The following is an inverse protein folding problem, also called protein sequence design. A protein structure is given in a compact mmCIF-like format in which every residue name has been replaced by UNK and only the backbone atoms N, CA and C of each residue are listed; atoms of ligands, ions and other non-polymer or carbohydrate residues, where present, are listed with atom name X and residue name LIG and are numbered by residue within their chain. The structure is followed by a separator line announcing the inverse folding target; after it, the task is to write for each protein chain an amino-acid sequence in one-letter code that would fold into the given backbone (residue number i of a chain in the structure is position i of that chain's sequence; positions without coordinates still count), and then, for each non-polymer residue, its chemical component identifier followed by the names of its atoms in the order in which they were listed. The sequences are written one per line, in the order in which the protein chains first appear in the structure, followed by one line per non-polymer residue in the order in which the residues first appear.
data_IF_518227782046
#
_entry.id   IF_518227782046
#
_cell.length_a   1.000
_cell.length_b   1.000
_cell.length_c   1.000
_cell.angle_alpha   90.00
_cell.angle_beta   90.00
_cell.angle_gamma   90.00
#
_symmetry.space_group_name_H-M   'P 1'
#
loop_
_entity.id
_entity.type
_entity.pdbx_description
1 polymer ?
#
# COMPACT_ATOMS: atom_id res chain seq x y z
N UNK A 1 -63.52 14.64 52.11
CA UNK A 1 -62.59 14.46 51.74
C UNK A 1 -61.96 14.22 50.63
N UNK A 2 -60.60 15.21 49.96
CA UNK A 2 -60.70 15.40 48.75
C UNK A 2 -59.42 14.18 48.83
N UNK A 3 -59.21 13.39 48.12
CA UNK A 3 -57.69 12.56 47.62
C UNK A 3 -57.22 13.25 46.61
N UNK A 4 -56.13 14.03 46.55
CA UNK A 4 -55.11 14.28 45.59
C UNK A 4 -54.19 13.19 45.13
N UNK A 5 -54.43 12.73 43.39
CA UNK A 5 -53.66 11.60 43.12
C UNK A 5 -52.28 12.43 42.85
N UNK A 6 -51.43 11.68 43.60
CA UNK A 6 -49.59 11.89 43.66
C UNK A 6 -49.57 11.73 41.86
N UNK A 7 -49.18 12.19 40.94
CA UNK A 7 -48.32 12.11 39.74
C UNK A 7 -46.80 11.85 39.84
N UNK A 8 -47.10 10.15 39.99
CA UNK A 8 -45.33 9.40 39.31
C UNK A 8 -44.62 10.38 38.18
N UNK A 9 -43.80 11.01 38.33
CA UNK A 9 -43.62 11.50 37.22
C UNK A 9 -41.57 10.27 36.57
N UNK A 10 -41.92 9.53 36.59
CA UNK A 10 -41.14 8.29 35.92
C UNK A 10 -40.30 9.04 35.12
N UNK A 11 -38.76 9.31 35.97
CA UNK A 11 -37.86 9.80 34.87
C UNK A 11 -37.20 9.00 33.88
N UNK A 12 -37.22 8.49 33.07
CA UNK A 12 -36.44 7.97 32.05
C UNK A 12 -35.10 8.79 32.00
N UNK A 13 -34.17 7.95 32.56
CA UNK A 13 -32.67 8.15 32.51
C UNK A 13 -32.22 7.48 31.04
N UNK A 14 -32.79 8.01 29.99
CA UNK A 14 -31.81 7.30 28.76
C UNK A 14 -30.45 7.20 28.43
N UNK A 15 -30.23 5.90 29.01
CA UNK A 15 -28.32 5.49 28.99
C UNK A 15 -27.88 5.83 27.65
N UNK A 16 -27.83 6.91 27.22
CA UNK A 16 -26.53 7.37 26.54
C UNK A 16 -25.59 6.15 26.30
N UNK A 17 -25.93 5.14 25.76
CA UNK A 17 -24.16 4.20 25.55
C UNK A 17 -23.50 5.38 25.22
N UNK A 18 -22.06 5.83 25.62
CA UNK A 18 -21.03 6.49 24.71
C UNK A 18 -20.83 5.80 22.99
N UNK A 19 -21.28 6.63 22.26
CA UNK A 19 -20.61 6.25 21.05
C UNK A 19 -19.41 6.10 21.29
N UNK A 20 -18.45 5.02 21.36
CA UNK A 20 -17.16 4.80 21.40
C UNK A 20 -16.80 5.53 20.09
N UNK A 21 -16.41 6.81 19.95
CA UNK A 21 -15.88 7.61 18.63
C UNK A 21 -14.55 7.17 18.37
N UNK A 22 -14.18 6.26 17.65
CA UNK A 22 -13.02 5.72 17.59
C UNK A 22 -12.69 6.49 17.01
N UNK A 23 -11.34 7.03 17.54
CA UNK A 23 -10.57 8.17 17.29
C UNK A 23 -9.31 7.32 16.32
N UNK A 24 -9.15 8.55 15.94
CA UNK A 24 -7.77 7.71 14.62
C UNK A 24 -6.18 8.21 15.34
N UNK A 25 -5.61 7.15 15.29
CA UNK A 25 -4.53 6.96 15.68
C UNK A 25 -2.94 6.64 15.16
N UNK A 26 -2.21 7.53 15.08
CA UNK A 26 -1.15 7.05 14.42
C UNK A 26 -0.73 5.65 14.83
N UNK A 27 -0.55 4.50 13.81
CA UNK A 27 -0.09 3.70 13.64
C UNK A 27 1.56 3.62 13.26
N UNK A 28 2.61 3.06 14.07
CA UNK A 28 3.59 2.88 13.76
C UNK A 28 4.52 1.36 13.59
N UNK A 29 4.78 1.39 12.23
CA UNK A 29 5.72 -0.22 12.52
C UNK A 29 6.82 -0.28 11.62
N UNK A 30 7.86 -0.73 12.57
CA UNK A 30 9.14 -0.69 12.18
C UNK A 30 9.63 -1.82 11.52
N UNK A 31 8.92 -3.19 11.51
CA UNK A 31 9.14 -3.87 10.60
C UNK A 31 8.86 -3.65 9.26
N UNK A 32 8.04 -3.12 8.54
CA UNK A 32 7.20 -3.25 7.25
C UNK A 32 7.63 -1.27 7.30
N UNK A 33 8.37 -0.86 8.26
CA UNK A 33 9.00 0.83 7.66
C UNK A 33 8.05 1.69 7.36
N UNK A 34 6.86 2.05 8.28
CA UNK A 34 5.86 3.28 7.78
C UNK A 34 5.10 3.57 9.39
N UNK A 35 4.63 5.05 8.92
CA UNK A 35 3.73 5.53 10.06
C UNK A 35 2.20 5.52 8.92
N UNK A 36 0.88 5.48 9.50
CA UNK A 36 -0.20 5.74 8.85
C UNK A 36 -1.30 5.75 9.72
N UNK A 37 -1.85 6.78 9.86
CA UNK A 37 -3.07 6.68 10.63
C UNK A 37 -4.66 6.08 10.15
N UNK A 38 -4.88 5.35 11.16
CA UNK A 38 -6.23 3.94 11.12
C UNK A 38 -6.77 4.23 12.27
N UNK A 39 -8.18 4.05 11.76
CA UNK A 39 -9.84 3.91 13.02
C UNK A 39 -9.28 3.18 14.22
N UNK A 40 -8.38 3.35 14.49
CA UNK A 40 -8.23 2.83 15.94
C UNK A 40 -6.99 1.79 15.52
N UNK A 41 -6.75 0.70 16.16
CA UNK A 41 -5.48 -0.34 15.85
C UNK A 41 -5.47 -1.67 14.57
N UNK A 42 -5.08 -1.55 13.85
CA UNK A 42 -5.44 -1.88 12.56
C UNK A 42 -5.23 -3.88 13.15
N UNK A 43 -6.04 -4.36 12.35
CA UNK A 43 -5.71 -5.84 12.51
C UNK A 43 -4.83 -6.51 11.92
N UNK A 44 -3.94 -6.73 11.92
CA UNK A 44 -2.31 -7.50 11.13
C UNK A 44 -2.64 -9.05 10.49
N UNK A 45 -2.85 -9.51 9.30
CA UNK A 45 -2.98 -10.37 8.57
C UNK A 45 -1.68 -11.04 7.94
N UNK A 46 -1.35 -12.30 7.90
CA UNK A 46 -0.33 -12.09 6.83
C UNK A 46 -0.50 -13.20 5.97
N UNK A 47 -0.28 -12.63 4.73
CA UNK A 47 -0.80 -13.28 3.79
C UNK A 47 0.64 -13.44 2.28
N UNK A 48 0.06 -14.23 1.16
CA UNK A 48 1.04 -13.61 0.22
C UNK A 48 0.50 -12.68 -0.93
N UNK A 49 1.24 -12.51 -1.68
CA UNK A 49 1.08 -11.70 -3.15
C UNK A 49 1.59 -12.27 -4.03
N UNK A 50 1.01 -12.51 -5.44
CA UNK A 50 1.61 -13.08 -6.80
C UNK A 50 2.16 -11.40 -7.55
N UNK A 51 3.27 -11.98 -7.26
CA UNK A 51 3.93 -10.52 -8.72
C UNK A 51 3.69 -10.51 -9.80
N UNK A 52 4.12 -8.98 -10.91
CA UNK A 52 3.69 -10.01 -12.30
C UNK A 52 4.69 -10.83 -12.68
N UNK A 53 5.78 -11.56 -12.84
CA UNK A 53 6.47 -12.21 -13.05
C UNK A 53 6.54 -13.60 -11.90
N UNK A 54 5.13 -13.73 -11.53
CA UNK A 54 4.67 -15.03 -10.60
C UNK A 54 5.73 -15.53 -9.51
N UNK A 55 6.16 -14.82 -8.75
CA UNK A 55 6.82 -15.03 -7.77
C UNK A 55 5.85 -14.52 -6.52
N UNK A 56 6.14 -15.79 -5.82
CA UNK A 56 4.78 -15.27 -4.53
C UNK A 56 6.09 -15.06 -3.55
N UNK A 57 5.61 -13.53 -3.44
CA UNK A 57 6.16 -12.71 -2.15
C UNK A 57 5.31 -12.63 -0.82
N UNK A 58 5.91 -12.74 0.44
CA UNK A 58 5.39 -12.18 1.67
C UNK A 58 4.53 -10.93 1.73
N UNK A 59 3.17 -11.28 2.34
CA UNK A 59 2.64 -9.75 2.82
C UNK A 59 2.13 -9.84 4.03
N UNK A 60 1.83 -8.70 4.41
CA UNK A 60 1.06 -8.08 5.77
C UNK A 60 -0.18 -7.13 5.17
N UNK A 61 -1.16 -7.16 5.57
CA UNK A 61 -2.44 -6.51 5.33
C UNK A 61 -2.74 -6.22 6.35
N UNK A 62 -2.59 -4.38 7.06
CA UNK A 62 -3.10 -3.67 8.02
C UNK A 62 -4.66 -3.21 7.85
N UNK A 63 -5.63 -3.90 8.41
CA UNK A 63 -7.03 -3.63 7.81
C UNK A 63 -7.65 -2.49 9.28
N UNK A 64 -8.65 -1.83 9.00
CA UNK A 64 -9.05 -1.30 9.50
C UNK A 64 -10.69 -0.59 9.22
N UNK A 65 -11.90 -0.86 10.60
CA UNK A 65 -13.04 -0.12 9.86
C UNK A 65 -13.99 0.81 10.38
N UNK A 66 -14.31 1.70 10.08
CA UNK A 66 -14.99 2.58 11.06
C UNK A 66 -16.32 3.05 10.19
N UNK A 67 -17.33 2.29 11.14
CA UNK A 67 -19.03 2.12 10.42
C UNK A 67 -19.27 1.43 9.48
N UNK A 68 -19.69 1.62 8.05
CA UNK A 68 -18.87 1.32 6.85
C UNK A 68 -17.81 1.43 5.90
N UNK A 69 -17.33 2.48 6.55
CA UNK A 69 -15.97 2.20 5.76
C UNK A 69 -14.67 1.68 6.40
N UNK A 70 -14.18 1.14 4.92
CA UNK A 70 -13.30 0.20 5.14
C UNK A 70 -11.32 0.98 4.87
N UNK A 71 -10.58 0.73 5.32
CA UNK A 71 -9.39 1.31 5.32
C UNK A 71 -7.90 -0.09 5.43
N UNK A 72 -7.38 0.18 4.29
CA UNK A 72 -6.17 -1.01 4.13
C UNK A 72 -4.94 -0.73 3.86
N UNK A 73 -3.78 -1.10 4.66
CA UNK A 73 -2.56 -1.02 3.65
C UNK A 73 -1.90 -2.28 3.48
N UNK A 74 -1.78 -3.18 2.21
CA UNK A 74 -0.65 -4.33 2.46
C UNK A 74 0.59 -3.85 1.36
N UNK A 75 1.47 -4.40 2.52
CA UNK A 75 2.75 -4.42 2.60
C UNK A 75 3.30 -5.85 1.88
N UNK A 76 3.80 -5.31 0.93
CA UNK A 76 4.72 -6.67 0.03
C UNK A 76 6.00 -6.61 0.29
N UNK A 77 6.77 -7.33 0.94
CA UNK A 77 8.05 -7.79 0.78
C UNK A 77 8.59 -8.04 -0.55
N UNK A 78 9.84 -7.37 -1.60
CA UNK A 78 10.20 -8.06 -2.52
C UNK A 78 11.89 -8.34 -2.41
N UNK A 79 12.17 -8.03 -0.98
CA UNK A 79 13.84 -8.11 -0.51
C UNK A 79 14.53 -9.42 -1.12
N UNK A 80 13.52 -10.76 -1.73
CA UNK A 80 13.88 -11.76 -1.90
C UNK A 80 13.65 -12.40 -3.55
N UNK A 81 12.99 -11.01 -4.45
CA UNK A 81 12.54 -11.13 -5.33
C UNK A 81 13.52 -11.63 -6.51
N UNK A 82 15.10 -11.18 -6.42
CA UNK A 82 16.12 -12.16 -7.42
C UNK A 82 16.29 -13.68 -6.86
N UNK A 83 16.54 -13.69 -5.70
CA UNK A 83 16.29 -14.87 -5.26
C UNK A 83 15.28 -16.03 -5.34
N UNK A 84 14.01 -15.97 -5.72
CA UNK A 84 12.84 -16.68 -5.72
C UNK A 84 13.03 -16.37 -7.53
N UNK A 85 13.00 -15.77 -8.29
CA UNK A 85 12.77 -15.63 -9.54
C UNK A 85 14.16 -16.28 -10.18
N UNK A 86 14.89 -16.53 -10.11
CA UNK A 86 16.13 -16.91 -10.15
C UNK A 86 15.88 -18.42 -9.83
N UNK A 87 15.79 -19.33 -8.75
CA UNK A 87 15.52 -20.23 -8.17
C UNK A 87 14.24 -20.96 -9.02
N UNK A 88 13.37 -20.37 -9.59
CA UNK A 88 12.53 -20.20 -10.34
C UNK A 88 13.02 -20.87 -11.73
N UNK A 89 13.85 -20.01 -12.23
CA UNK A 89 14.38 -19.99 -13.53
C UNK A 89 15.11 -21.05 -13.55
N UNK A 90 16.19 -21.39 -12.47
CA UNK A 90 16.88 -22.70 -12.68
C UNK A 90 16.55 -24.10 -12.80
N UNK A 91 14.52 -24.11 -12.59
CA UNK A 91 14.06 -25.19 -12.31
C UNK A 91 13.07 -25.48 -13.59
N UNK A 92 13.37 -24.67 -14.47
CA UNK A 92 12.67 -24.44 -15.83
C UNK A 92 13.61 -25.68 -16.66
N UNK A 93 12.51 -26.24 -17.36
CA UNK A 93 13.20 -27.76 -19.00
C UNK A 93 13.32 -26.60 -19.53
N UNK A 94 14.60 -26.26 -20.30
CA UNK A 94 15.32 -26.11 -21.78
C UNK A 94 14.40 -26.00 -23.06
N UNK A 95 13.81 -24.63 -23.03
CA UNK A 95 13.16 -24.14 -24.19
C UNK A 95 11.61 -24.34 -23.61
N UNK A 96 11.49 -24.27 -22.48
CA UNK A 96 9.86 -23.66 -22.08
C UNK A 96 9.61 -22.49 -22.26
N UNK A 97 8.67 -21.85 -23.10
CA UNK A 97 8.10 -20.43 -22.95
C UNK A 97 7.32 -20.26 -21.53
N UNK A 98 7.76 -19.30 -21.54
CA UNK A 98 7.20 -18.51 -20.02
C UNK A 98 8.04 -18.98 -19.01
N UNK A 99 9.57 -19.47 -18.49
CA UNK A 99 10.08 -19.62 -17.49
C UNK A 99 11.00 -18.20 -17.68
N UNK A 100 10.78 -17.33 -16.62
CA UNK A 100 10.67 -16.14 -16.29
C UNK A 100 12.06 -16.20 -15.37
N UNK A 101 13.30 -16.05 -15.94
CA UNK A 101 14.34 -15.24 -14.96
C UNK A 101 15.91 -16.66 -15.86
N UNK A 102 15.61 -16.46 -16.87
CA UNK A 102 16.90 -16.36 -17.56
C UNK A 102 17.88 -15.34 -18.09
N UNK A 103 19.51 -15.18 -17.92
CA UNK A 103 19.85 -14.31 -18.64
C UNK A 103 19.79 -14.05 -20.15
N UNK A 104 18.60 -14.39 -20.64
CA UNK A 104 18.21 -14.36 -22.13
C UNK A 104 17.37 -12.16 -22.15
N UNK A 105 18.75 -12.11 -23.05
CA UNK A 105 18.80 -10.43 -23.60
C UNK A 105 19.32 -9.22 -22.39
N UNK A 106 20.30 -8.92 -23.00
CA UNK A 106 21.00 -7.79 -22.00
C UNK A 106 21.42 -8.06 -20.28
N UNK A 107 22.04 -9.57 -19.71
CA UNK A 107 22.10 -9.44 -18.38
C UNK A 107 21.12 -8.78 -17.18
N UNK A 108 19.95 -8.64 -17.52
CA UNK A 108 18.91 -7.79 -16.50
C UNK A 108 18.27 -8.72 -16.04
N UNK A 109 18.20 -10.19 -15.23
CA UNK A 109 17.24 -11.05 -15.05
C UNK A 109 15.59 -10.42 -14.88
N UNK A 110 15.16 -10.80 -15.28
CA UNK A 110 13.18 -10.86 -14.91
C UNK A 110 13.05 -10.08 -13.44
N UNK A 111 13.84 -10.62 -12.54
CA UNK A 111 13.48 -9.84 -11.07
C UNK A 111 14.03 -8.01 -11.07
N UNK A 112 13.87 -7.36 -11.90
CA UNK A 112 14.48 -6.48 -11.99
C UNK A 112 13.42 -5.54 -12.77
N UNK A 113 12.88 -6.78 -13.64
CA UNK A 113 11.84 -6.03 -14.34
C UNK A 113 10.13 -5.97 -13.50
N UNK A 114 10.56 -7.36 -12.89
CA UNK A 114 8.85 -7.34 -11.62
C UNK A 114 9.33 -6.29 -10.90
N UNK A 115 10.43 -6.01 -10.18
CA UNK A 115 10.39 -4.99 -9.25
C UNK A 115 10.14 -3.49 -9.67
N UNK A 116 10.81 -2.93 -11.32
CA UNK A 116 10.45 -2.31 -11.53
C UNK A 116 9.07 -1.79 -11.89
N UNK A 117 8.00 -2.54 -12.41
CA UNK A 117 6.74 -2.76 -12.82
C UNK A 117 6.03 -2.90 -11.15
N UNK A 118 6.46 -3.19 -10.60
CA UNK A 118 5.59 -3.54 -9.57
C UNK A 118 4.50 -2.46 -9.05
N UNK A 119 4.93 -1.34 -8.69
CA UNK A 119 3.72 -0.03 -9.13
C UNK A 119 2.63 -0.18 -9.89
N UNK A 120 3.09 -0.54 -11.56
CA UNK A 120 2.34 -0.41 -12.41
C UNK A 120 1.68 -1.99 -11.96
N UNK A 121 1.70 -3.41 -11.69
CA UNK A 121 0.80 -4.17 -12.06
C UNK A 121 0.36 -4.18 -10.99
N UNK A 122 0.42 -3.31 -9.51
CA UNK A 122 -0.79 -3.10 -8.86
C UNK A 122 -1.56 -2.77 -8.95
N UNK A 123 -1.51 -0.90 -9.25
CA UNK A 123 -2.22 0.02 -9.74
C UNK A 123 -3.44 -1.11 -11.33
N UNK A 124 -2.66 -2.04 -11.77
CA UNK A 124 -3.04 -2.40 -12.95
C UNK A 124 -5.02 -3.64 -12.51
N UNK A 125 -4.09 -3.98 -11.06
CA UNK A 125 -5.35 -4.68 -10.40
C UNK A 125 -6.83 -3.60 -9.99
N UNK A 126 -6.00 -2.39 -9.47
CA UNK A 126 -7.39 -1.64 -9.42
C UNK A 126 -8.16 -1.30 -11.05
N UNK A 127 -7.42 -1.03 -12.00
CA UNK A 127 -7.74 -0.55 -13.22
C UNK A 127 -9.01 -1.55 -13.40
N UNK A 128 -8.46 -3.06 -13.43
CA UNK A 128 -9.30 -4.48 -13.85
C UNK A 128 -10.81 -4.09 -12.63
N UNK A 129 -11.04 -3.30 -11.94
CA UNK A 129 -12.29 -3.65 -10.95
C UNK A 129 -13.32 -3.31 -11.75
N UNK A 130 -14.54 -3.62 -11.97
CA UNK A 130 -15.81 -2.82 -11.82
C UNK A 130 -15.87 -1.63 -11.45
N UNK A 131 -15.23 -0.84 -11.37
CA UNK A 131 -15.41 0.57 -11.09
C UNK A 131 -15.08 1.56 -12.25
N UNK A 132 -15.56 2.58 -11.60
CA UNK A 132 -15.25 3.90 -12.95
C UNK A 132 -14.50 4.84 -12.24
N UNK A 133 -12.72 4.71 -12.84
CA UNK A 133 -11.80 5.16 -12.53
C UNK A 133 -12.16 6.66 -12.52
N UNK A 134 -12.14 7.56 -11.79
CA UNK A 134 -12.34 9.19 -12.11
C UNK A 134 -10.79 9.93 -11.75
N UNK A 135 -9.96 9.47 -11.22
CA UNK A 135 -8.64 9.60 -10.94
C UNK A 135 -7.47 8.62 -11.11
N UNK A 136 -6.53 9.19 -11.90
CA UNK A 136 -5.46 8.02 -11.97
C UNK A 136 -4.24 9.06 -12.35
N UNK A 137 -2.94 9.75 -11.82
CA UNK A 137 -2.50 10.29 -11.65
C UNK A 137 -0.72 9.76 -10.95
N UNK A 138 0.27 9.86 -11.15
CA UNK A 138 1.83 9.48 -10.50
C UNK A 138 2.11 10.95 -9.71
N UNK A 139 2.03 10.49 -8.56
CA UNK A 139 2.10 11.31 -7.33
C UNK A 139 3.35 11.57 -6.62
N UNK A 140 4.03 12.15 -5.64
CA UNK A 140 5.19 11.68 -4.82
C UNK A 140 4.10 12.02 -3.31
N UNK A 141 4.52 11.21 -2.68
CA UNK A 141 4.76 10.97 -0.71
C UNK A 141 6.16 11.17 -0.48
N UNK A 142 6.60 12.40 0.42
CA UNK A 142 7.62 12.31 0.93
C UNK A 142 8.80 12.38 -0.09
N UNK A 143 8.82 12.80 -1.26
CA UNK A 143 9.82 12.22 -2.20
C UNK A 143 9.88 10.85 -2.92
N UNK A 144 9.01 9.86 -2.57
CA UNK A 144 8.68 8.77 -2.81
C UNK A 144 7.35 8.71 -4.03
N UNK A 145 8.11 8.03 -5.43
CA UNK A 145 7.08 8.51 -6.46
C UNK A 145 5.92 7.07 -6.75
N UNK A 146 4.95 7.05 -6.68
CA UNK A 146 3.94 6.17 -6.90
C UNK A 146 2.96 6.70 -7.51
N UNK A 147 1.75 6.12 -7.86
CA UNK A 147 0.18 6.06 -8.28
C UNK A 147 -0.95 6.82 -7.21
N UNK A 148 -1.53 7.61 -7.24
CA UNK A 148 -2.85 7.80 -6.55
C UNK A 148 -4.00 7.43 -7.63
N UNK A 149 -4.91 6.77 -6.90
CA UNK A 149 -6.25 6.75 -7.68
C UNK A 149 -7.16 6.74 -7.04
N UNK A 150 -8.28 7.00 -7.97
CA UNK A 150 -10.05 7.38 -6.95
C UNK A 150 -10.79 6.95 -8.11
N UNK A 151 -11.90 5.84 -7.87
CA UNK A 151 -12.48 4.97 -8.01
C UNK A 151 -14.24 5.35 -7.51
N UNK A 152 -15.10 5.19 -8.13
CA UNK A 152 -16.54 5.24 -7.95
C UNK A 152 -16.97 3.62 -8.20
N UNK A 153 -17.03 2.71 -7.35
CA UNK A 153 -17.95 1.28 -7.29
C UNK A 153 -19.14 1.45 -7.96
N UNK A 154 -19.88 0.05 -8.09
CA UNK A 154 -20.62 -0.01 -8.38
C UNK A 154 -22.01 0.07 -7.92
N UNK A 155 -21.90 0.18 -6.36
CA UNK A 155 -22.32 0.57 -5.29
C UNK A 155 -22.43 2.11 -5.00
N UNK A 156 -21.80 3.10 -5.66
CA UNK A 156 -21.42 3.79 -5.48
C UNK A 156 -20.70 4.79 -4.25
N UNK A 157 -20.26 3.43 -3.29
CA UNK A 157 -19.23 3.66 -2.79
C UNK A 157 -17.85 4.47 -3.56
N UNK A 158 -16.89 5.03 -2.71
CA UNK A 158 -15.79 5.66 -3.39
C UNK A 158 -14.59 4.87 -2.85
N UNK A 159 -13.59 4.46 -3.51
CA UNK A 159 -12.27 4.09 -2.80
C UNK A 159 -11.03 4.96 -3.73
N UNK A 160 -10.11 5.36 -2.24
CA UNK A 160 -9.13 6.14 -2.75
C UNK A 160 -8.17 5.25 -2.78
N UNK A 161 -7.17 5.27 -3.14
CA UNK A 161 -6.16 4.22 -3.57
C UNK A 161 -4.96 4.68 -3.68
N UNK A 162 -3.63 4.22 -3.25
CA UNK A 162 -2.44 4.63 -3.66
C UNK A 162 -1.60 3.58 -3.25
N UNK A 163 -0.56 3.44 -4.76
CA UNK A 163 0.70 2.64 -4.72
C UNK A 163 2.37 3.00 -4.56
N UNK A 164 2.96 2.66 -3.95
CA UNK A 164 4.54 3.27 -3.38
C UNK A 164 5.40 2.13 -3.62
N UNK A 165 6.70 2.16 -4.08
CA UNK A 165 7.63 1.19 -3.95
C UNK A 165 8.61 1.84 -2.70
N UNK A 166 9.01 1.49 -1.45
CA UNK A 166 9.95 2.02 -1.09
C UNK A 166 11.21 1.25 -0.05
N UNK A 167 12.05 0.83 0.22
CA UNK A 167 13.12 0.00 0.37
C UNK A 167 12.60 -1.39 0.53
N UNK A 168 12.80 -1.68 -0.73
CA UNK A 168 12.21 -2.84 -1.69
C UNK A 168 10.49 -3.57 -1.13
N UNK A 169 9.87 -2.69 -0.40
CA UNK A 169 8.89 -3.41 0.06
C UNK A 169 7.77 -2.35 -0.65
N UNK A 170 6.60 -3.06 -1.20
CA UNK A 170 5.56 -2.35 -2.03
C UNK A 170 4.39 -2.28 -1.06
N UNK A 171 4.18 -0.97 -1.20
CA UNK A 171 2.66 -0.43 -0.10
C UNK A 171 1.65 -0.06 -1.22
N UNK A 172 0.30 -1.25 -0.91
CA UNK A 172 -0.74 -0.30 -1.46
C UNK A 172 -1.92 -0.09 -0.07
N UNK A 173 -2.17 1.19 -0.37
CA UNK A 173 -2.94 1.88 0.74
C UNK A 173 -4.33 2.02 -0.33
N UNK A 174 -6.03 1.58 0.98
CA UNK A 174 -6.79 1.61 -0.31
C UNK A 174 -8.14 2.07 0.70
N UNK A 175 -8.28 2.84 0.76
CA UNK A 175 -9.52 3.40 1.60
C UNK A 175 -11.02 3.38 1.08
N UNK A 176 -12.37 2.67 1.48
CA UNK A 176 -13.05 2.46 0.59
C UNK A 176 -14.30 3.10 1.50
N UNK A 177 -14.64 4.31 0.91
CA UNK A 177 -16.16 5.13 2.40
C UNK A 177 -17.30 4.99 1.33
N UNK A 178 -18.17 4.46 2.39
CA UNK A 178 -19.96 4.78 1.38
C UNK A 178 -20.56 5.84 0.72
N UNK A 179 -21.53 5.88 -0.28
CA UNK A 179 -22.12 7.24 -0.45
C UNK A 179 -22.40 8.07 0.14
N UNK A 180 -21.89 9.57 0.17
CA UNK A 180 -22.34 10.13 1.33
C UNK A 180 -21.47 10.59 2.31
N UNK A 181 -20.89 9.16 3.09
CA UNK A 181 -19.49 9.46 3.75
C UNK A 181 -18.30 10.74 3.23
N UNK A 182 -17.45 10.86 4.25
CA UNK A 182 -16.32 11.52 3.47
C UNK A 182 -15.31 10.22 2.88
N UNK A 183 -14.67 11.27 2.27
CA UNK A 183 -13.62 10.26 1.77
C UNK A 183 -12.47 9.35 1.95
N UNK A 184 -11.60 8.72 1.88
CA UNK A 184 -10.66 8.18 2.38
C UNK A 184 -9.66 8.93 1.90
N UNK A 185 -9.27 10.61 1.51
CA UNK A 185 -8.09 11.10 0.85
C UNK A 185 -7.21 11.47 2.35
N UNK A 186 -8.01 11.30 3.48
CA UNK A 186 -6.98 11.96 4.71
C UNK A 186 -6.29 10.51 5.20
N UNK A 187 -7.05 9.40 5.02
CA UNK A 187 -6.15 7.73 5.29
C UNK A 187 -5.15 7.74 4.15
N UNK A 188 -5.51 8.38 3.09
CA UNK A 188 -4.51 7.76 1.35
C UNK A 188 -3.36 8.61 1.38
N UNK A 189 -3.14 9.81 2.05
CA UNK A 189 -2.02 10.65 2.27
C UNK A 189 -1.69 10.99 3.59
N UNK A 190 -2.09 9.54 4.40
CA UNK A 190 -1.19 9.88 6.07
C UNK A 190 -0.64 8.61 6.19
N UNK A 191 0.36 8.13 5.28
CA UNK A 191 1.44 7.17 5.29
C UNK A 191 2.90 8.00 5.33
N UNK A 192 3.48 7.77 5.92
CA UNK A 192 5.42 7.99 6.21
C UNK A 192 6.23 7.01 6.17
N UNK A 193 7.63 7.58 5.74
CA UNK A 193 8.50 6.51 5.99
C UNK A 193 9.05 6.89 7.07
N UNK A 194 9.77 5.44 7.68
CA UNK A 194 10.55 5.56 8.78
C UNK A 194 11.44 4.71 8.60
N UNK A 195 12.93 4.95 8.92
CA UNK A 195 14.16 4.05 9.22
C UNK A 195 14.20 2.64 10.34
N UNK A 196 15.13 2.06 10.53
CA UNK A 196 15.53 0.90 11.29
C UNK A 196 14.80 1.51 13.16
N UNK A 197 15.41 2.15 13.13
CA UNK A 197 14.72 2.87 14.75
C UNK A 197 13.44 3.57 14.38
N UNK A 198 12.92 3.65 13.86
CA UNK A 198 11.41 4.19 13.69
C UNK A 198 11.43 6.15 13.83
N UNK A 199 12.84 6.68 13.23
CA UNK A 199 12.71 7.58 12.70
C UNK A 199 12.11 8.18 11.44
N UNK A 200 11.65 9.54 11.14
CA UNK A 200 11.26 9.65 10.08
C UNK A 200 12.10 9.77 9.05
N UNK A 201 11.75 9.49 7.69
CA UNK A 201 12.86 9.42 6.53
C UNK A 201 12.00 10.49 5.85
N UNK A 202 12.80 11.74 5.32
CA UNK A 202 12.56 12.81 4.46
C UNK A 202 13.35 12.99 3.44
N UNK A 203 13.41 12.56 2.01
CA UNK A 203 14.47 12.38 0.88
C UNK A 203 14.35 13.90 0.80
N UNK A 204 15.34 14.81 0.53
CA UNK A 204 15.53 16.05 -0.08
C UNK A 204 15.57 16.23 -1.77
N UNK A 205 15.30 14.71 -2.78
CA UNK A 205 15.23 14.77 -3.56
C UNK A 205 14.25 13.44 -4.42
N UNK A 206 13.82 13.64 -5.02
CA UNK A 206 13.00 12.36 -5.67
C UNK A 206 13.96 10.96 -5.32
N UNK A 207 13.05 9.99 -4.40
CA UNK A 207 13.80 8.60 -4.34
C UNK A 207 13.56 7.69 -5.24
N UNK A 208 14.24 7.06 -6.16
CA UNK A 208 13.79 6.26 -7.21
C UNK A 208 14.12 4.88 -6.73
N UNK A 209 13.06 4.68 -6.85
CA UNK A 209 12.56 3.07 -6.36
C UNK A 209 14.12 1.89 -6.03
N UNK A 210 14.78 2.44 -4.93
CA UNK A 210 15.86 1.81 -3.95
C UNK A 210 16.34 0.31 -4.50
N UNK A 211 16.45 0.04 -5.71
CA UNK A 211 17.73 -0.01 -6.69
C UNK A 211 18.96 0.20 -5.87
N UNK A 212 19.39 -0.01 -5.09
CA UNK A 212 21.00 0.16 -5.35
C UNK A 212 21.72 1.09 -6.23
N UNK A 213 22.06 2.08 -6.33
CA UNK A 213 22.17 2.79 -7.62
C UNK A 213 23.26 1.93 -7.86
N UNK A 214 23.42 1.26 -9.37
CA UNK A 214 24.71 0.93 -10.22
C UNK A 214 25.83 1.37 -9.39
N UNK A 215 26.98 0.50 -9.34
CA UNK A 215 28.07 1.33 -8.97
C UNK A 215 28.54 1.86 -9.88
N UNK A 216 28.84 3.15 -9.51
CA UNK A 216 29.46 4.17 -10.16
C UNK A 216 30.20 3.95 -10.91
N UNK A 217 30.35 3.35 -12.44
CA UNK A 217 31.15 3.15 -13.05
C UNK A 217 32.25 4.01 -13.30
N UNK A 218 33.50 4.00 -13.67
CA UNK A 218 34.51 4.77 -13.78
C UNK A 218 33.81 5.80 -14.67
N UNK A 219 33.99 7.07 -15.24
CA UNK A 219 33.99 8.78 -15.42
C UNK A 219 33.85 7.56 -17.28
N UNK A 220 33.55 7.51 -17.94
CA UNK A 220 33.60 7.16 -18.99
C UNK A 220 35.16 7.78 -19.68
N UNK A 221 35.93 6.93 -19.59
CA UNK A 221 37.47 7.44 -19.75
C UNK A 221 37.19 8.39 -20.88
N UNK A 222 38.14 9.18 -20.33
CA UNK A 222 38.43 10.64 -21.86
C UNK A 222 39.21 9.86 -23.01
N UNK A 223 38.28 10.28 -24.14
CA UNK A 223 38.83 9.44 -25.50
C UNK A 223 40.27 10.27 -25.77
N UNK A 224 41.00 10.25 -24.78
CA UNK A 224 42.57 11.00 -25.65
C UNK A 224 42.33 10.50 -27.22
N UNK A 225 42.37 11.60 -27.90
CA UNK A 225 42.61 11.41 -29.28
C UNK A 225 43.91 11.62 -29.45
N UNK A 226 44.41 10.41 -29.92
CA UNK A 226 45.82 10.37 -30.34
C UNK A 226 45.99 11.42 -32.28
#
# INVERSE_FOLDING_TARGET
MRFSPLAAATLLLSLSTPASAQEWIEYVNKEDRFTGNFPGQPRVTQTTYTSQYGAVLPARVYSAERGKSRYSLTVVDYSQIEKILTDKAQKCAAKTEGCYGGTGFSGVGHWRLDFHGAIVYATQAFLLRDAKVTQLNWNTYYSVGGHQLHLTNRDRSRTMAAVYMHNQKLYIIEGTTPEGEPDAGLFQQSFGWIDEKGANIRYQSLYQHAMPAPPRGDPPGEIRGN
#
